data_IF_438387355705
#
_entry.id   IF_438387355705
#
_cell.length_a   1.000
_cell.length_b   1.000
_cell.length_c   1.000
_cell.angle_alpha   90.00
_cell.angle_beta   90.00
_cell.angle_gamma   90.00
#
_symmetry.space_group_name_H-M   'P 1'
#
loop_
_entity.id
_entity.type
_entity.pdbx_description
1 polymer ?
#
# COMPACT_ATOMS: atom_id res chain seq x y z
N UNK A 1 -5.33 -32.98 -9.04
CA UNK A 1 -4.56 -32.12 -8.72
C UNK A 1 -4.42 -30.53 -9.37
N UNK A 2 -4.98 -30.31 -10.74
CA UNK A 2 -5.05 -28.78 -11.39
C UNK A 2 -5.56 -27.75 -10.53
N UNK A 3 -6.69 -28.36 -10.03
CA UNK A 3 -7.48 -27.28 -9.13
C UNK A 3 -7.10 -26.91 -7.38
N UNK A 4 -6.03 -27.87 -6.81
CA UNK A 4 -4.99 -27.46 -5.88
C UNK A 4 -3.92 -26.50 -6.38
N UNK A 5 -3.58 -26.72 -7.35
CA UNK A 5 -1.91 -25.89 -7.92
C UNK A 5 -2.56 -24.64 -7.91
N UNK A 6 -4.15 -24.30 -8.54
CA UNK A 6 -4.73 -23.31 -9.11
C UNK A 6 -4.92 -22.17 -8.21
N UNK A 7 -5.40 -22.94 -7.04
CA UNK A 7 -5.74 -22.03 -5.79
C UNK A 7 -4.36 -21.37 -5.04
N UNK A 8 -3.80 -22.48 -4.83
CA UNK A 8 -1.90 -21.98 -4.42
C UNK A 8 -1.41 -21.27 -4.84
N UNK A 9 -1.76 -21.06 -6.99
CA UNK A 9 -0.87 -20.03 -7.35
C UNK A 9 -1.91 -18.59 -6.95
N UNK A 10 -3.16 -18.92 -7.07
CA UNK A 10 -4.07 -17.86 -7.00
C UNK A 10 -3.89 -17.24 -5.43
N UNK A 11 -3.57 -17.79 -4.19
CA UNK A 11 -3.09 -17.27 -3.12
C UNK A 11 -1.80 -16.89 -3.11
N UNK A 12 -0.65 -17.26 -3.70
CA UNK A 12 0.66 -16.54 -3.74
C UNK A 12 0.18 -15.24 -4.36
N UNK A 13 -0.52 -15.11 -5.54
CA UNK A 13 -0.40 -13.95 -6.34
C UNK A 13 -0.82 -12.95 -5.14
N UNK A 14 -2.38 -13.02 -4.79
CA UNK A 14 -2.63 -12.28 -3.71
C UNK A 14 -1.77 -11.93 -2.41
N UNK A 15 -0.44 -12.92 -2.06
CA UNK A 15 0.00 -12.20 -1.10
C UNK A 15 1.13 -11.56 -1.85
N UNK A 16 1.68 -11.84 -2.74
CA UNK A 16 2.59 -10.69 -3.82
C UNK A 16 2.58 -9.59 -4.13
N UNK A 17 1.13 -9.69 -4.58
CA UNK A 17 0.35 -7.86 -4.83
C UNK A 17 0.31 -7.36 -3.72
N UNK A 18 -0.05 -8.07 -2.21
CA UNK A 18 -0.26 -7.24 -1.01
C UNK A 18 1.29 -6.67 -0.48
N UNK A 19 2.10 -7.47 -0.56
CA UNK A 19 3.54 -7.29 -0.66
C UNK A 19 4.07 -5.63 -1.29
N UNK A 20 3.60 -5.83 -2.54
CA UNK A 20 3.57 -5.02 -3.53
C UNK A 20 3.22 -3.39 -2.98
N UNK A 21 1.90 -3.52 -2.54
CA UNK A 21 0.81 -2.40 -2.14
C UNK A 21 1.73 -2.18 -0.69
N UNK A 22 2.33 -2.70 0.20
CA UNK A 22 2.91 -2.60 1.22
C UNK A 22 4.19 -1.72 1.27
N UNK A 23 5.00 -2.10 0.30
CA UNK A 23 6.18 -1.65 0.28
C UNK A 23 5.83 -0.31 -0.54
N UNK A 24 4.98 -0.04 -1.33
CA UNK A 24 4.91 0.88 -1.72
C UNK A 24 4.14 2.11 -0.95
N UNK A 25 3.43 1.49 0.55
CA UNK A 25 2.64 2.21 1.28
C UNK A 25 3.42 2.57 2.14
N UNK A 26 4.98 1.76 2.52
CA UNK A 26 6.07 2.11 3.52
C UNK A 26 6.77 3.53 2.68
N UNK A 27 7.02 3.20 1.00
CA UNK A 27 7.74 4.78 0.58
C UNK A 27 7.21 5.70 0.45
N UNK A 28 5.52 5.54 0.55
CA UNK A 28 4.42 7.04 0.43
C UNK A 28 4.58 7.35 1.81
N UNK A 29 4.44 6.83 2.97
CA UNK A 29 4.82 7.22 4.25
C UNK A 29 5.94 7.75 4.78
N UNK A 30 7.18 7.41 4.32
CA UNK A 30 8.37 8.00 4.15
C UNK A 30 8.62 9.59 2.78
N UNK A 31 7.41 9.70 2.19
CA UNK A 31 8.11 11.08 1.84
C UNK A 31 6.83 11.77 2.76
N UNK A 32 5.24 11.27 2.54
CA UNK A 32 5.09 12.00 3.39
C UNK A 32 5.22 12.56 5.06
N UNK A 33 6.28 11.75 5.21
CA UNK A 33 6.96 12.70 6.34
C UNK A 33 7.89 13.46 6.11
N UNK A 34 8.28 13.29 5.03
CA UNK A 34 9.47 14.00 4.16
C UNK A 34 8.94 15.23 4.37
N UNK A 35 7.46 15.48 3.19
CA UNK A 35 7.07 16.72 3.30
C UNK A 35 6.23 17.29 4.36
N UNK A 36 6.00 16.56 5.47
CA UNK A 36 5.37 16.92 6.99
C UNK A 36 6.46 17.81 7.66
N UNK A 37 7.47 17.42 7.43
CA UNK A 37 8.64 18.09 8.15
C UNK A 37 9.05 19.67 7.13
N UNK A 38 9.00 18.94 5.61
CA UNK A 38 9.38 20.57 4.98
C UNK A 38 8.49 21.64 5.25
N UNK A 39 6.95 20.90 5.02
CA UNK A 39 6.08 22.15 5.58
C UNK A 39 6.32 22.64 6.57
N UNK A 40 6.82 22.23 7.63
CA UNK A 40 6.73 22.49 8.90
C UNK A 40 7.92 23.74 8.98
N UNK A 41 8.92 23.52 8.16
CA UNK A 41 10.05 24.88 7.95
C UNK A 41 9.46 25.67 6.81
N UNK A 42 8.73 25.59 6.08
CA UNK A 42 8.09 26.56 4.98
C UNK A 42 6.71 26.55 4.69
N UNK A 43 6.39 26.75 5.36
CA UNK A 43 4.43 26.68 5.64
C UNK A 43 3.61 27.19 4.20
N UNK A 44 4.14 28.32 3.54
CA UNK A 44 3.75 28.53 1.79
C UNK A 44 3.78 27.61 0.84
N UNK A 45 4.39 26.57 1.24
CA UNK A 45 4.59 25.12 -0.33
C UNK A 45 3.84 23.78 0.75
N UNK A 46 2.98 23.14 0.28
CA UNK A 46 3.06 21.86 0.56
C UNK A 46 1.68 20.64 0.99
N UNK A 47 0.69 21.74 1.24
CA UNK A 47 -0.01 21.20 2.05
C UNK A 47 -1.29 20.15 1.22
N UNK A 48 -1.11 20.49 0.13
CA UNK A 48 -2.04 19.77 -1.15
C UNK A 48 -1.17 18.58 -1.31
N UNK A 49 0.52 18.73 -1.54
CA UNK A 49 1.36 17.67 -1.96
C UNK A 49 1.76 17.19 -1.11
N UNK A 50 1.44 17.13 0.42
CA UNK A 50 1.26 16.36 1.73
C UNK A 50 -0.17 15.41 1.81
N UNK A 51 -1.17 16.10 1.35
CA UNK A 51 -2.37 15.47 1.25
C UNK A 51 -2.97 14.52 0.61
N UNK A 52 -2.42 14.54 -1.03
CA UNK A 52 -2.10 13.71 -1.85
C UNK A 52 -1.44 12.61 -1.88
N UNK A 53 -0.27 12.40 -1.37
CA UNK A 53 0.45 11.50 -0.97
C UNK A 53 0.53 10.76 0.03
N UNK A 54 -0.27 11.61 1.17
CA UNK A 54 -0.68 11.10 2.11
C UNK A 54 -2.20 10.07 2.27
N UNK A 55 -3.04 11.04 1.33
CA UNK A 55 -4.43 10.13 1.06
C UNK A 55 -4.35 8.81 -0.20
N UNK A 56 -2.99 8.69 -1.16
CA UNK A 56 -2.60 7.42 -1.66
C UNK A 56 -1.71 6.50 -0.54
N UNK A 57 -1.45 7.18 0.30
CA UNK A 57 -0.48 6.11 0.83
C UNK A 57 -1.75 5.33 1.94
N UNK A 58 -3.29 6.15 2.64
CA UNK A 58 -3.64 5.42 2.80
C UNK A 58 -4.76 4.18 2.03
N UNK A 59 -4.82 4.62 0.63
CA UNK A 59 -5.39 3.79 -0.40
C UNK A 59 -4.87 2.45 -0.52
N UNK A 60 -3.45 2.39 -0.75
CA UNK A 60 -2.18 1.18 -1.01
C UNK A 60 -2.44 0.22 0.17
N UNK A 61 -2.34 0.96 1.48
CA UNK A 61 -2.62 0.82 3.03
C UNK A 61 -4.04 -0.71 3.10
N UNK A 62 -4.63 -0.44 2.29
CA UNK A 62 -6.06 -0.92 2.27
C UNK A 62 -5.95 -1.90 1.15
N UNK A 63 -5.50 -1.27 -0.16
CA UNK A 63 -5.34 -2.13 -1.05
C UNK A 63 -4.39 -3.60 -0.67
N UNK A 64 -3.46 -3.29 0.35
CA UNK A 64 -2.19 -4.28 1.10
C UNK A 64 -3.11 -5.23 2.09
N UNK A 65 -3.94 -4.78 2.78
CA UNK A 65 -4.92 -5.30 3.87
C UNK A 65 -5.91 -6.07 2.77
N UNK A 66 -6.45 -5.58 1.91
CA UNK A 66 -7.63 -6.52 1.03
C UNK A 66 -6.76 -7.55 0.47
N UNK A 67 -5.66 -7.03 -0.26
CA UNK A 67 -4.96 -8.33 -0.72
C UNK A 67 -4.44 -9.82 0.21
N UNK A 68 -4.17 -9.40 1.22
CA UNK A 68 -3.88 -10.50 2.10
C UNK A 68 -5.12 -11.41 2.98
N UNK A 69 -6.18 -10.33 2.69
CA UNK A 69 -7.56 -10.90 3.56
C UNK A 69 -7.94 -12.01 1.71
N UNK A 70 -7.96 -11.09 0.68
CA UNK A 70 -8.18 -12.19 -0.65
C UNK A 70 -7.55 -13.79 -0.50
N UNK A 71 -6.01 -13.30 -0.18
CA UNK A 71 -5.57 -14.96 0.44
C UNK A 71 -5.71 -15.63 0.74
N UNK A 72 -6.19 -14.92 2.21
CA UNK A 72 -6.96 -16.51 3.32
C UNK A 72 -8.23 -16.82 2.64
N UNK A 73 -8.88 -16.24 2.36
CA UNK A 73 -10.24 -16.51 2.05
C UNK A 73 -10.37 -17.75 1.00
N UNK A 74 -9.20 -17.85 0.11
CA UNK A 74 -8.87 -18.71 -0.92
C UNK A 74 -8.68 -20.69 -0.32
N UNK A 75 -9.22 -20.83 -0.15
CA UNK A 75 -9.40 -22.19 0.36
C UNK A 75 -9.32 -23.79 -0.75
#
# INVERSE_FOLDING_TARGET
MLSRLFRHAQRTFHMVVGVAFLCLAVAGAAVSFAEWRDYRQAPSVGLTAFGLVAGFTVLLIIFCLYSFAKARSVR
#
